data_IF_059106416745
#
_entry.id   IF_059106416745
#
_cell.length_a   1.000
_cell.length_b   1.000
_cell.length_c   1.000
_cell.angle_alpha   90.00
_cell.angle_beta   90.00
_cell.angle_gamma   90.00
#
_symmetry.space_group_name_H-M   'P 1'
#
loop_
_entity.id
_entity.type
_entity.pdbx_description
1 polymer ?
#
# COMPACT_ATOMS: atom_id res chain seq x y z
N UNK A 1 8.43 15.47 12.63
CA UNK A 1 9.46 14.27 12.37
C UNK A 1 9.24 13.99 10.50
N UNK A 2 8.09 13.55 10.18
CA UNK A 2 8.41 13.13 8.69
C UNK A 2 8.58 14.00 7.55
N UNK A 3 8.34 15.40 7.82
CA UNK A 3 8.96 16.54 7.22
C UNK A 3 10.06 16.73 7.33
N UNK A 4 11.31 16.22 8.29
CA UNK A 4 12.91 16.32 8.28
C UNK A 4 13.52 15.32 7.76
N UNK A 5 12.38 14.60 7.25
CA UNK A 5 12.83 13.14 6.38
C UNK A 5 12.47 13.13 5.01
N UNK A 6 12.00 14.51 4.29
CA UNK A 6 11.19 14.10 3.28
C UNK A 6 9.96 13.24 2.85
N UNK A 7 9.41 13.82 4.09
CA UNK A 7 7.78 12.79 4.00
C UNK A 7 6.56 14.38 3.99
N UNK A 8 5.65 14.34 3.21
CA UNK A 8 5.02 15.14 3.18
C UNK A 8 3.38 14.86 4.97
N UNK A 9 2.95 15.39 5.51
CA UNK A 9 2.41 15.25 6.43
C UNK A 9 1.13 15.82 6.67
N UNK A 10 -0.10 15.43 6.95
CA UNK A 10 -1.26 15.09 6.76
C UNK A 10 -1.48 14.97 8.58
N UNK A 11 -2.48 16.00 9.07
CA UNK A 11 -3.32 15.46 10.45
C UNK A 11 -4.70 15.35 9.74
N UNK A 12 -5.54 14.37 10.36
CA UNK A 12 -6.86 13.92 10.41
C UNK A 12 -6.91 13.46 9.08
N UNK A 13 -6.73 12.31 8.06
CA UNK A 13 -6.78 11.96 7.05
C UNK A 13 -7.66 10.41 7.01
N UNK A 14 -8.63 11.23 5.66
CA UNK A 14 -9.66 10.24 5.83
C UNK A 14 -9.07 9.49 4.18
N UNK A 15 -8.76 7.96 4.40
CA UNK A 15 -8.58 6.98 3.23
C UNK A 15 -9.63 7.39 2.28
N UNK A 16 -9.06 7.74 1.01
CA UNK A 16 -9.96 7.73 0.01
C UNK A 16 -10.31 5.71 -0.69
N UNK A 17 -11.41 5.92 -0.97
CA UNK A 17 -11.91 4.53 -1.17
C UNK A 17 -11.84 4.64 -3.00
N UNK A 18 -10.64 3.92 -3.41
CA UNK A 18 -10.69 3.65 -4.56
C UNK A 18 -11.81 2.92 -5.52
N UNK A 19 -12.78 2.09 -5.18
CA UNK A 19 -13.32 1.10 -5.71
C UNK A 19 -13.95 1.48 -7.21
N UNK A 20 -13.56 0.75 -8.09
CA UNK A 20 -14.24 0.84 -9.36
C UNK A 20 -15.27 -0.19 -9.57
N UNK A 21 -16.28 -0.33 -8.09
CA UNK A 21 -17.21 -1.45 -8.12
C UNK A 21 -18.60 -0.66 -7.09
N UNK A 22 -18.32 -0.25 -6.63
CA UNK A 22 -19.49 0.38 -5.68
C UNK A 22 -18.88 1.24 -4.71
N UNK A 23 -19.46 2.70 -5.26
CA UNK A 23 -19.51 3.65 -4.07
C UNK A 23 -20.33 3.80 -2.89
N UNK A 24 -19.10 3.74 -1.63
CA UNK A 24 -19.80 3.65 -0.06
C UNK A 24 -21.16 4.66 -0.13
N UNK A 25 -22.46 4.56 0.75
CA UNK A 25 -23.32 5.35 1.05
C UNK A 25 -23.10 6.31 1.64
N UNK A 26 -23.91 7.78 1.67
CA UNK A 26 -23.39 8.73 1.88
C UNK A 26 -23.19 8.53 4.24
N UNK A 27 -24.31 7.89 4.09
CA UNK A 27 -24.44 7.82 5.84
C UNK A 27 -23.21 6.39 6.22
N UNK A 28 -22.21 6.31 5.34
CA UNK A 28 -21.19 4.73 5.89
C UNK A 28 -20.16 5.47 6.78
N UNK A 29 -19.46 4.72 7.40
CA UNK A 29 -18.14 5.12 8.59
C UNK A 29 -17.26 5.29 7.08
N UNK A 30 -16.62 6.59 7.66
CA UNK A 30 -15.68 6.74 6.86
C UNK A 30 -14.49 6.31 7.86
N UNK A 31 -12.92 5.61 8.00
CA UNK A 31 -12.03 5.64 8.64
C UNK A 31 -11.66 6.76 8.55
N UNK A 32 -10.90 7.18 9.51
CA UNK A 32 -10.56 8.90 10.06
C UNK A 32 -9.02 7.87 11.00
N UNK A 33 -7.92 8.66 10.26
CA UNK A 33 -6.38 8.51 10.60
C UNK A 33 -6.13 9.77 11.52
N UNK A 34 -5.62 9.53 12.47
CA UNK A 34 -5.62 10.72 13.53
C UNK A 34 -4.03 11.54 12.30
N UNK A 35 -3.30 10.77 12.28
CA UNK A 35 -1.65 11.69 11.10
C UNK A 35 -1.37 10.65 10.55
N UNK A 36 -1.15 10.81 8.83
CA UNK A 36 -0.31 10.07 8.41
C UNK A 36 0.70 10.75 7.40
N UNK A 37 2.33 9.93 7.78
CA UNK A 37 3.39 10.78 6.22
C UNK A 37 3.35 9.92 4.87
N UNK A 38 3.51 10.82 4.02
CA UNK A 38 3.04 10.33 2.82
C UNK A 38 4.66 10.40 2.23
N UNK A 39 4.73 9.56 1.09
CA UNK A 39 5.97 10.29 -0.30
C UNK A 39 4.68 10.98 -0.81
N UNK A 40 5.30 12.46 -1.61
CA UNK A 40 4.70 13.19 -2.63
C UNK A 40 5.78 12.58 -3.95
N UNK A 41 4.36 12.28 -4.78
CA UNK A 41 5.09 11.64 -6.24
C UNK A 41 5.29 12.72 -6.90
N UNK A 42 4.84 14.59 -6.87
CA UNK A 42 5.51 15.30 -7.79
C UNK A 42 7.41 15.35 -7.00
N UNK A 43 7.87 15.29 -5.65
CA UNK A 43 8.83 15.32 -5.32
C UNK A 43 9.45 14.29 -5.52
N UNK A 44 9.08 13.05 -5.95
CA UNK A 44 9.97 11.90 -6.16
C UNK A 44 10.15 11.90 -7.42
N UNK A 45 9.67 11.91 -8.35
CA UNK A 45 9.49 11.69 -9.85
C UNK A 45 9.40 12.65 -10.71
N UNK A 46 9.52 14.21 -10.14
CA UNK A 46 9.28 15.51 -10.97
C UNK A 46 7.68 15.98 -11.57
N UNK A 47 7.20 16.71 -11.69
CA UNK A 47 5.88 17.33 -11.95
C UNK A 47 5.97 16.82 -13.24
N UNK A 48 6.50 17.27 -14.42
CA UNK A 48 6.39 16.60 -15.72
C UNK A 48 5.83 14.74 -15.65
N UNK A 49 6.60 14.47 -15.09
CA UNK A 49 6.62 12.89 -14.65
C UNK A 49 5.15 12.40 -13.99
N UNK A 50 5.07 12.75 -13.17
CA UNK A 50 3.55 12.74 -12.24
C UNK A 50 2.81 13.52 -12.90
N UNK A 51 2.59 14.41 -13.78
CA UNK A 51 1.38 14.94 -14.24
C UNK A 51 1.33 14.08 -15.82
N UNK A 52 2.49 13.03 -16.23
CA UNK A 52 1.82 12.07 -17.32
C UNK A 52 1.48 10.68 -16.61
N UNK A 53 2.12 10.06 -15.31
CA UNK A 53 1.85 9.40 -14.69
C UNK A 53 0.02 9.70 -14.28
N UNK A 54 0.18 10.79 -13.82
CA UNK A 54 -1.74 11.06 -13.47
C UNK A 54 -2.21 10.58 -14.66
N UNK A 55 -2.56 10.89 -16.02
CA UNK A 55 -2.84 10.70 -17.47
C UNK A 55 -2.95 9.59 -17.89
N UNK A 56 -2.01 8.81 -17.84
CA UNK A 56 -1.78 7.42 -17.58
C UNK A 56 -3.53 6.63 -17.13
N UNK A 57 -3.09 6.63 -15.61
CA UNK A 57 -3.97 6.32 -14.36
C UNK A 57 -5.46 6.95 -14.89
N UNK A 58 -5.55 8.06 -14.85
CA UNK A 58 -6.85 9.08 -14.88
C UNK A 58 -7.54 7.80 -16.05
N UNK A 59 -6.75 7.76 -17.20
CA UNK A 59 -7.60 6.56 -18.40
C UNK A 59 -7.56 5.32 -18.20
N UNK A 60 -6.85 4.76 -17.76
CA UNK A 60 -6.90 3.11 -16.94
C UNK A 60 -8.32 3.23 -15.57
N UNK A 61 -8.80 4.24 -15.21
CA UNK A 61 -9.72 4.16 -13.95
C UNK A 61 -10.50 4.73 -14.49
N UNK A 62 -10.94 5.53 -15.88
CA UNK A 62 -12.30 5.82 -15.77
C UNK A 62 -11.83 7.52 -14.92
N UNK A 63 -11.18 8.40 -14.78
CA UNK A 63 -11.11 9.37 -13.84
C UNK A 63 -11.22 9.53 -12.69
N UNK A 64 -11.76 7.73 -12.00
CA UNK A 64 -12.06 7.52 -10.76
C UNK A 64 -10.45 7.82 -9.85
N UNK A 65 -9.67 7.62 -9.88
CA UNK A 65 -8.69 8.60 -9.04
C UNK A 65 -8.39 9.79 -8.90
N UNK A 66 -8.81 10.78 -7.81
CA UNK A 66 -8.36 12.10 -8.00
C UNK A 66 -6.89 12.10 -8.05
N UNK A 67 -6.44 13.29 -8.75
CA UNK A 67 -5.17 13.80 -8.72
C UNK A 67 -4.40 13.97 -7.85
N UNK A 68 -4.76 14.67 -6.80
CA UNK A 68 -4.34 14.96 -5.49
C UNK A 68 -4.22 13.98 -4.19
N UNK A 69 -5.50 12.59 -4.64
CA UNK A 69 -5.03 11.34 -4.28
C UNK A 69 -4.41 10.92 -4.26
N UNK A 70 -4.07 10.57 -6.03
CA UNK A 70 -2.63 9.84 -6.64
C UNK A 70 -1.42 10.13 -5.88
N UNK A 71 -1.78 11.97 -5.90
CA UNK A 71 0.11 12.21 -5.31
C UNK A 71 0.40 12.04 -4.17
N UNK A 72 0.03 11.73 -3.24
CA UNK A 72 0.41 11.00 -2.19
C UNK A 72 0.37 10.03 -1.67
N UNK A 73 1.24 9.24 -1.56
CA UNK A 73 1.36 7.68 -1.07
C UNK A 73 1.42 8.02 0.00
N UNK A 74 0.91 6.82 1.33
CA UNK A 74 0.38 6.38 2.63
C UNK A 74 2.27 5.53 2.91
N UNK A 75 3.05 6.08 3.43
CA UNK A 75 3.83 5.43 3.85
C UNK A 75 3.62 5.04 5.49
N UNK A 76 3.84 6.08 6.75
CA UNK A 76 3.51 5.94 7.87
C UNK A 76 1.71 6.28 7.92
N UNK A 77 1.03 5.25 8.43
CA UNK A 77 -0.46 6.15 9.48
C UNK A 77 -0.01 5.86 11.15
N UNK A 78 -0.77 7.01 11.49
CA UNK A 78 -0.88 6.68 13.09
C UNK A 78 -1.69 6.57 13.45
N UNK A 79 -2.56 6.64 14.88
CA UNK A 79 -3.34 6.35 15.71
C UNK A 79 -3.02 6.69 16.97
N UNK A 80 -3.61 7.67 17.75
CA UNK A 80 -3.30 8.06 18.98
C UNK A 80 -4.44 8.04 20.16
N UNK A 81 -4.34 6.90 20.63
CA UNK A 81 -5.27 6.94 21.35
C UNK A 81 -4.63 6.83 23.30
N UNK A 82 -4.51 8.32 23.63
CA UNK A 82 -4.34 8.41 24.73
C UNK A 82 -5.17 8.98 26.28
N UNK A 83 -6.55 9.33 25.57
CA UNK A 83 -7.81 9.35 26.79
C UNK A 83 -8.48 8.42 27.07
N UNK A 84 -8.93 6.98 26.74
CA UNK A 84 -9.27 6.03 26.86
C UNK A 84 -9.32 5.10 26.41
N UNK A 85 -7.84 4.67 26.21
CA UNK A 85 -8.24 3.31 25.42
C UNK A 85 -8.88 2.01 25.30
N UNK A 86 -9.68 1.45 24.63
CA UNK A 86 -10.04 0.39 25.06
C UNK A 86 -9.61 -0.74 23.93
N UNK A 87 -10.26 -2.12 24.17
CA UNK A 87 -10.01 -3.03 23.05
C UNK A 87 -11.12 -2.78 21.88
N UNK A 88 -11.90 -2.11 22.04
CA UNK A 88 -12.47 -2.29 20.58
C UNK A 88 -11.77 -0.94 19.77
N UNK A 89 -11.25 -0.11 20.47
CA UNK A 89 -10.90 1.56 19.96
C UNK A 89 -9.57 0.64 19.40
N UNK A 90 -8.52 0.29 19.87
CA UNK A 90 -7.42 -0.28 19.56
C UNK A 90 -7.58 -1.29 17.87
N UNK A 91 -8.34 -1.77 18.18
CA UNK A 91 -8.57 -2.94 17.62
C UNK A 91 -9.36 -2.50 16.04
N UNK A 92 -9.99 -1.33 15.94
CA UNK A 92 -10.63 -0.44 15.00
C UNK A 92 -9.84 0.39 14.60
N UNK A 93 -8.50 0.66 15.48
CA UNK A 93 -7.95 1.69 14.75
C UNK A 93 -6.94 1.15 13.87
N UNK A 94 -6.42 -0.27 14.20
CA UNK A 94 -5.12 -1.50 13.33
C UNK A 94 -6.45 -1.55 11.99
N UNK A 95 -7.94 -1.75 12.25
CA UNK A 95 -8.48 -2.11 10.44
C UNK A 95 -8.73 -0.51 9.88
N UNK A 96 -8.72 0.79 10.68
CA UNK A 96 -8.19 1.62 9.91
C UNK A 96 -7.52 1.95 9.25
N UNK A 97 -6.13 1.75 9.84
CA UNK A 97 -4.70 1.95 9.48
C UNK A 97 -4.40 0.80 8.37
N UNK A 98 -5.34 -0.10 8.08
CA UNK A 98 -5.09 -0.99 7.20
C UNK A 98 -5.52 -0.95 6.02
N UNK A 99 -6.79 0.20 6.02
CA UNK A 99 -7.47 0.29 4.89
C UNK A 99 -6.77 1.36 4.33
N UNK A 100 -5.71 2.38 4.82
CA UNK A 100 -4.87 2.93 4.39
C UNK A 100 -3.89 2.79 3.06
N UNK A 101 -3.57 1.59 3.61
CA UNK A 101 -2.37 0.79 2.64
C UNK A 101 -1.12 1.40 2.88
N UNK A 102 -0.54 2.53 3.97
CA UNK A 102 0.50 2.46 4.64
C UNK A 102 1.16 1.40 4.66
N UNK A 103 2.34 1.40 4.72
CA UNK A 103 3.32 0.45 4.76
C UNK A 103 3.52 -0.04 5.85
N UNK A 104 3.62 1.07 6.96
CA UNK A 104 3.88 1.10 8.41
C UNK A 104 2.53 1.44 9.38
N UNK A 105 2.33 0.78 10.62
CA UNK A 105 0.78 1.21 11.06
C UNK A 105 1.25 1.42 12.62
N UNK A 106 1.21 2.78 12.78
CA UNK A 106 1.62 2.66 14.26
C UNK A 106 0.38 3.19 15.82
N UNK A 107 0.40 2.39 16.16
CA UNK A 107 -1.08 2.97 17.01
C UNK A 107 -0.05 3.16 18.41
N UNK A 108 -0.68 4.47 19.03
CA UNK A 108 0.13 5.18 20.40
C UNK A 108 -0.58 5.03 21.34
N UNK A 109 -0.75 4.19 22.33
CA UNK A 109 -2.03 3.98 23.68
C UNK A 109 -0.99 4.97 24.68
N UNK A 110 -1.47 5.13 25.80
CA UNK A 110 -1.53 5.74 26.88
C UNK A 110 -1.56 4.39 27.87
N UNK A 111 -1.09 3.80 28.42
CA UNK A 111 -1.08 2.79 29.46
C UNK A 111 -2.38 3.17 30.68
N UNK A 112 -3.66 2.60 30.62
CA UNK A 112 -4.37 3.19 31.67
C UNK A 112 -5.17 1.99 31.88
N UNK A 113 -5.40 1.89 33.09
CA UNK A 113 -6.45 0.90 33.93
C UNK A 113 -6.22 -0.50 33.32
N UNK A 114 -6.73 -1.31 32.82
CA UNK A 114 -6.81 -2.68 32.08
C UNK A 114 -6.45 -2.56 30.78
N UNK A 115 -6.01 -1.51 30.20
CA UNK A 115 -5.27 -0.93 28.77
C UNK A 115 -3.76 -1.12 28.91
N UNK A 116 -2.83 -1.62 28.71
CA UNK A 116 -1.81 -1.67 28.43
C UNK A 116 -0.67 -2.31 27.47
N UNK A 117 0.46 -1.99 27.40
CA UNK A 117 1.38 -2.60 26.07
C UNK A 117 0.95 -3.78 25.55
N UNK A 118 1.27 -4.86 26.72
CA UNK A 118 1.22 -6.22 26.71
C UNK A 118 -0.09 -6.41 25.92
N UNK A 119 -1.49 -6.10 26.69
CA UNK A 119 -3.25 -6.52 25.82
C UNK A 119 -2.80 -5.34 25.07
N UNK A 120 -3.04 -4.11 24.05
CA UNK A 120 -3.05 -3.65 22.86
C UNK A 120 -1.69 -4.75 21.91
N UNK A 121 -0.47 -5.11 22.85
CA UNK A 121 0.32 -6.06 21.86
C UNK A 121 -0.35 -7.60 20.97
N UNK A 122 -1.21 -7.67 22.31
CA UNK A 122 -2.34 -8.98 22.00
C UNK A 122 -3.03 -8.89 21.01
N UNK A 123 -3.81 -7.80 21.04
CA UNK A 123 -4.96 -7.29 19.84
C UNK A 123 -4.03 -6.36 18.51
N UNK A 124 -3.09 -6.25 18.50
CA UNK A 124 -2.39 -6.11 17.48
C UNK A 124 -1.95 -7.78 16.77
N UNK A 125 -1.69 -8.55 17.65
CA UNK A 125 -1.51 -9.73 16.96
C UNK A 125 -2.70 -10.46 16.26
N UNK A 126 -3.91 -10.42 17.25
CA UNK A 126 -5.07 -10.47 16.21
C UNK A 126 -5.88 -9.90 15.10
N UNK A 127 -5.42 -8.62 15.12
CA UNK A 127 -5.50 -8.05 14.20
C UNK A 127 -4.63 -8.16 12.66
N UNK A 128 -3.19 -8.45 13.09
CA UNK A 128 -2.05 -8.65 12.29
C UNK A 128 -2.74 -10.13 11.60
N UNK A 129 -3.15 -11.33 12.29
CA UNK A 129 -3.82 -12.50 11.63
C UNK A 129 -5.16 -12.19 10.45
N UNK A 130 -6.26 -11.64 11.20
CA UNK A 130 -6.93 -11.21 10.71
C UNK A 130 -7.22 -10.72 9.27
N UNK A 131 -5.99 -9.35 9.26
CA UNK A 131 -5.84 -8.25 8.57
C UNK A 131 -5.02 -8.83 7.20
N UNK A 132 -4.12 -9.43 7.50
CA UNK A 132 -2.87 -10.03 7.32
C UNK A 132 -1.82 -9.42 7.14
N UNK A 133 -1.34 -8.15 7.71
CA UNK A 133 -0.68 -7.23 7.37
C UNK A 133 0.30 -7.28 9.06
N UNK A 134 1.58 -7.28 9.01
CA UNK A 134 2.43 -7.94 10.24
C UNK A 134 3.19 -6.36 10.62
N UNK A 135 3.40 -5.59 9.64
CA UNK A 135 3.45 -3.95 9.99
C UNK A 135 2.75 -3.17 10.93
N UNK A 136 2.42 -4.06 11.82
CA UNK A 136 1.59 -2.96 13.08
C UNK A 136 2.06 -2.75 14.32
N UNK A 137 2.36 -1.68 14.77
CA UNK A 137 2.98 -1.63 16.02
C UNK A 137 2.37 -0.99 16.74
N UNK A 138 3.00 -0.88 18.35
CA UNK A 138 2.00 -0.78 19.08
C UNK A 138 3.43 0.26 20.11
N UNK A 139 3.06 1.72 20.49
CA UNK A 139 3.99 2.66 21.05
C UNK A 139 3.43 2.92 22.12
N UNK A 140 4.17 3.24 23.30
CA UNK A 140 3.88 4.54 24.35
C UNK A 140 4.08 5.72 24.07
N UNK A 141 3.36 6.91 24.46
CA UNK A 141 3.98 8.09 25.05
C UNK A 141 5.41 8.05 24.74
N UNK A 142 5.77 7.69 25.66
CA UNK A 142 7.22 7.95 26.33
C UNK A 142 8.23 7.32 25.47
N UNK A 143 7.81 6.24 24.49
CA UNK A 143 8.28 5.47 23.36
C UNK A 143 8.00 6.52 22.05
N UNK A 144 7.31 6.98 21.64
CA UNK A 144 7.17 8.31 20.73
C UNK A 144 8.34 9.12 21.12
N UNK A 145 8.06 9.93 22.52
CA UNK A 145 8.69 11.13 23.06
C UNK A 145 10.56 10.97 22.55
N UNK A 146 10.81 9.73 22.96
CA UNK A 146 12.43 9.02 22.87
C UNK A 146 12.56 8.89 21.20
N UNK A 147 11.42 8.68 20.32
CA UNK A 147 11.83 8.78 18.65
C UNK A 147 12.03 9.94 18.56
N UNK A 148 11.21 10.95 18.60
CA UNK A 148 11.23 12.65 18.71
C UNK A 148 12.45 13.02 18.78
N UNK A 149 12.96 12.68 19.68
CA UNK A 149 14.77 13.03 20.19
C UNK A 149 16.11 11.85 19.96
N UNK A 150 15.48 11.04 18.81
CA UNK A 150 16.22 9.91 17.94
C UNK A 150 16.89 10.68 16.96
N UNK A 151 18.10 10.39 17.47
CA UNK A 151 19.19 10.43 15.47
C UNK A 151 18.91 9.18 14.95
N UNK A 152 19.03 9.23 13.41
CA UNK A 152 19.22 8.20 12.88
C UNK A 152 20.52 7.34 12.68
N UNK A 153 20.37 5.69 13.23
CA UNK A 153 21.57 5.57 13.75
C UNK A 153 21.73 4.25 12.32
N UNK A 154 20.98 3.45 12.37
CA UNK A 154 21.28 2.34 11.32
C UNK A 154 20.30 2.68 9.60
N UNK A 155 20.89 2.28 8.85
CA UNK A 155 20.53 1.85 7.56
C UNK A 155 19.34 0.93 6.90
N UNK A 156 18.61 1.36 6.42
CA UNK A 156 17.70 0.55 5.94
C UNK A 156 18.33 -0.22 5.12
N UNK A 157 17.99 -1.91 5.07
CA UNK A 157 18.88 -2.62 3.87
C UNK A 157 17.40 -2.90 2.81
N UNK A 158 17.46 -2.91 1.89
CA UNK A 158 16.83 -3.36 0.80
C UNK A 158 16.58 -4.77 0.43
N UNK A 159 15.24 -4.90 0.68
CA UNK A 159 14.66 -6.17 0.51
C UNK A 159 14.11 -6.88 -0.85
N UNK A 160 14.13 -6.29 -1.57
CA UNK A 160 13.99 -6.48 -3.20
C UNK A 160 15.21 -7.42 -3.72
N UNK A 161 14.43 -8.45 -4.15
CA UNK A 161 15.07 -9.31 -5.03
C UNK A 161 14.62 -9.77 -6.43
N UNK A 162 15.75 -8.69 -7.12
CA UNK A 162 15.32 -8.58 -8.87
C UNK A 162 15.28 -9.97 -9.39
N UNK A 163 14.73 -10.37 -10.16
CA UNK A 163 14.60 -11.49 -10.97
C UNK A 163 14.56 -11.38 -12.76
N UNK A 164 15.69 -11.92 -13.34
CA UNK A 164 15.31 -11.94 -14.68
C UNK A 164 14.71 -12.84 -14.93
N UNK A 165 13.36 -12.42 -16.05
CA UNK A 165 12.13 -12.80 -16.59
C UNK A 165 13.41 -13.22 -17.72
N UNK A 166 12.92 -14.56 -18.20
CA UNK A 166 13.78 -15.02 -19.57
C UNK A 166 13.25 -14.99 -20.93
N UNK A 167 11.72 -14.73 -20.57
CA UNK A 167 11.02 -14.10 -21.82
C UNK A 167 9.76 -13.34 -21.32
N UNK A 168 9.71 -12.18 -21.67
CA UNK A 168 9.09 -11.26 -21.93
C UNK A 168 7.52 -11.23 -22.79
N UNK A 169 6.46 -11.66 -22.38
CA UNK A 169 5.22 -10.92 -23.36
C UNK A 169 5.07 -9.47 -23.63
N UNK A 170 3.87 -9.47 -24.55
CA UNK A 170 4.57 -7.91 -25.06
C UNK A 170 3.94 -7.06 -24.30
N UNK A 171 2.26 -7.09 -23.42
CA UNK A 171 2.05 -6.12 -22.17
C UNK A 171 2.97 -6.12 -21.38
N UNK A 172 3.73 -7.06 -20.90
CA UNK A 172 4.94 -7.12 -20.07
C UNK A 172 5.74 -5.88 -20.22
N UNK A 173 6.35 -5.72 -21.28
CA UNK A 173 7.88 -5.07 -22.27
C UNK A 173 6.93 -3.29 -21.98
N UNK A 174 5.95 -3.32 -22.38
CA UNK A 174 5.11 -2.30 -22.70
C UNK A 174 5.05 -1.61 -21.37
N UNK A 175 4.26 -2.27 -20.20
CA UNK A 175 4.35 -1.93 -18.95
C UNK A 175 6.09 -1.27 -17.94
N UNK A 176 6.77 -2.58 -18.69
CA UNK A 176 8.10 -1.95 -18.01
C UNK A 176 9.01 -0.68 -18.89
N UNK A 177 8.47 -0.52 -20.10
CA UNK A 177 8.84 0.63 -20.76
C UNK A 177 8.56 1.70 -20.11
N UNK A 178 7.16 1.42 -19.96
CA UNK A 178 6.07 2.99 -19.50
C UNK A 178 6.91 3.33 -17.96
N UNK A 179 6.54 2.16 -17.38
CA UNK A 179 7.25 2.65 -15.81
C UNK A 179 8.74 3.08 -15.75
N UNK A 180 9.69 3.23 -16.37
CA UNK A 180 11.31 3.29 -16.63
C UNK A 180 10.99 4.73 -17.32
N UNK A 181 9.88 4.97 -18.36
CA UNK A 181 10.20 6.46 -18.70
C UNK A 181 9.68 7.09 -17.87
N UNK A 182 8.65 6.95 -16.73
CA UNK A 182 8.00 7.32 -15.52
C UNK A 182 9.01 7.44 -14.43
N UNK A 183 10.05 7.39 -14.58
CA UNK A 183 10.97 7.51 -13.09
C UNK A 183 10.92 6.51 -12.04
N UNK A 184 9.70 5.25 -12.44
CA UNK A 184 9.52 4.21 -11.54
C UNK A 184 10.33 3.18 -12.35
N UNK A 185 11.00 2.17 -11.17
CA UNK A 185 11.76 0.93 -11.15
C UNK A 185 10.46 -0.37 -11.81
N UNK A 186 10.47 -0.91 -12.42
CA UNK A 186 10.17 -1.78 -13.12
C UNK A 186 10.71 -3.19 -12.82
N UNK A 187 9.96 -3.92 -11.66
CA UNK A 187 10.01 -5.25 -11.75
C UNK A 187 8.83 -6.32 -12.46
N UNK A 188 9.37 -7.61 -12.71
CA UNK A 188 8.85 -8.32 -13.83
C UNK A 188 9.06 -9.67 -12.83
N UNK A 189 7.75 -10.32 -13.34
CA UNK A 189 7.45 -11.93 -12.11
C UNK A 189 8.19 -11.38 -10.00
N UNK A 190 7.64 -10.30 -10.05
CA UNK A 190 7.82 -9.46 -8.93
C UNK A 190 7.17 -10.11 -7.49
N UNK A 191 8.00 -10.50 -6.70
CA UNK A 191 7.76 -11.35 -5.61
C UNK A 191 7.89 -10.03 -4.23
N UNK A 192 6.64 -10.45 -3.89
CA UNK A 192 7.26 -9.05 -2.05
C UNK A 192 7.27 -9.65 -1.55
N UNK A 193 8.17 -8.70 -0.56
CA UNK A 193 9.21 -9.12 0.47
C UNK A 193 8.83 -10.07 1.45
N UNK A 194 7.07 -9.35 1.63
CA UNK A 194 6.09 -9.68 2.42
C UNK A 194 6.04 -11.01 2.51
N UNK A 195 6.71 -12.37 3.03
CA UNK A 195 6.19 -13.74 2.47
C UNK A 195 5.24 -13.83 3.78
N UNK A 196 3.90 -14.92 3.13
CA UNK A 196 3.13 -15.05 3.91
C UNK A 196 3.28 -16.84 3.96
N UNK A 197 3.19 -17.37 4.92
CA UNK A 197 3.37 -19.03 5.31
C UNK A 197 3.00 -19.81 4.47
N UNK A 198 2.22 -20.20 4.10
CA UNK A 198 1.30 -20.52 2.86
C UNK A 198 1.26 -20.32 1.58
N UNK A 199 1.62 -19.44 0.93
CA UNK A 199 1.28 -18.49 -0.10
C UNK A 199 2.46 -17.59 -0.29
N UNK A 200 3.34 -17.73 -1.32
CA UNK A 200 4.70 -16.72 -2.46
C UNK A 200 3.68 -15.80 -3.27
N UNK A 201 3.18 -14.69 -3.00
CA UNK A 201 2.61 -13.54 -3.88
C UNK A 201 3.79 -13.08 -5.15
N UNK A 202 2.94 -13.13 -6.06
CA UNK A 202 3.87 -12.86 -7.38
C UNK A 202 2.85 -11.96 -8.29
N UNK A 203 3.49 -10.73 -8.86
CA UNK A 203 2.65 -10.21 -9.73
C UNK A 203 3.52 -9.74 -11.30
N UNK A 204 2.94 -10.25 -12.41
CA UNK A 204 3.41 -10.50 -13.61
C UNK A 204 4.30 -9.25 -13.73
N UNK A 205 3.78 -7.77 -13.42
CA UNK A 205 4.72 -6.89 -13.11
C UNK A 205 4.45 -5.57 -11.96
N UNK A 206 5.60 -5.14 -11.44
CA UNK A 206 5.14 -4.07 -10.69
C UNK A 206 6.18 -2.98 -10.80
N UNK A 207 5.50 -1.70 -10.48
CA UNK A 207 6.09 -0.62 -10.25
C UNK A 207 6.61 0.43 -9.06
N UNK A 208 7.50 -0.46 -8.64
CA UNK A 208 8.23 1.00 -7.16
C UNK A 208 8.44 2.00 -7.22
N UNK A 209 7.91 2.58 -6.07
CA UNK A 209 8.19 3.80 -5.62
C UNK A 209 9.65 3.62 -4.91
N UNK A 210 10.94 5.03 -4.88
CA UNK A 210 11.26 4.76 -3.88
C UNK A 210 11.12 5.83 -2.83
N UNK A 211 11.34 4.93 -1.48
CA UNK A 211 11.24 5.69 -0.48
C UNK A 211 12.49 7.02 0.04
N UNK A 212 12.20 8.25 0.51
CA UNK A 212 13.37 9.12 0.93
C UNK A 212 14.34 8.53 1.65
N UNK A 213 15.61 8.15 1.74
CA UNK A 213 16.56 7.58 2.14
C UNK A 213 16.72 7.70 3.90
N UNK A 214 15.77 9.08 4.35
CA UNK A 214 16.02 9.41 5.32
C UNK A 214 14.65 9.06 6.25
N UNK A 215 14.13 9.19 5.68
CA UNK A 215 12.63 8.19 6.03
C UNK A 215 12.84 6.78 6.51
N UNK A 216 13.39 5.88 5.35
CA UNK A 216 13.90 4.53 5.27
C UNK A 216 14.75 4.26 6.68
N UNK A 217 15.60 4.79 6.96
CA UNK A 217 16.75 5.15 7.89
C UNK A 217 16.09 5.21 9.54
N UNK A 218 14.87 6.07 9.08
CA UNK A 218 14.74 6.58 10.37
C UNK A 218 13.54 5.03 10.84
N UNK A 219 13.10 4.89 9.74
CA UNK A 219 12.44 3.28 9.99
C UNK A 219 13.27 2.27 10.41
N UNK A 220 13.95 2.01 9.81
CA UNK A 220 15.33 0.78 10.40
C UNK A 220 15.66 1.29 11.99
N UNK A 221 16.10 2.65 12.10
CA UNK A 221 16.59 3.17 12.96
C UNK A 221 15.32 2.99 14.45
N UNK A 222 14.24 2.84 14.63
CA UNK A 222 12.97 2.50 15.24
C UNK A 222 12.81 1.06 15.44
N UNK A 223 12.98 0.50 14.43
CA UNK A 223 12.54 -0.74 14.36
C UNK A 223 13.82 -1.41 14.86
N UNK A 224 15.17 -0.90 14.94
CA UNK A 224 16.09 -2.17 15.65
C UNK A 224 16.06 -1.51 16.99
N UNK A 225 15.48 -0.35 17.42
CA UNK A 225 15.43 0.06 18.86
C UNK A 225 14.82 -0.68 19.84
N UNK A 226 13.44 -1.11 19.27
CA UNK A 226 12.22 -1.35 20.02
C UNK A 226 12.10 -3.22 19.13
N UNK A 227 13.19 -3.35 18.77
CA UNK A 227 12.90 -4.91 17.94
C UNK A 227 11.53 -4.76 17.19
N UNK A 228 11.34 -4.34 16.87
CA UNK A 228 9.90 -4.10 15.52
C UNK A 228 10.38 -4.97 14.63
N UNK A 229 9.88 -6.11 14.20
CA UNK A 229 10.05 -7.22 13.00
C UNK A 229 9.11 -6.65 12.09
N UNK A 230 9.72 -5.84 10.87
CA UNK A 230 9.35 -5.78 9.68
C UNK A 230 9.89 -6.46 8.73
N UNK A 231 8.32 -6.75 7.79
CA UNK A 231 8.31 -7.65 7.16
C UNK A 231 8.29 -7.09 5.08
N UNK A 232 8.09 -5.59 5.23
CA UNK A 232 7.73 -5.18 3.61
C UNK A 232 9.21 -4.10 3.79
N UNK A 233 9.97 -3.94 2.61
CA UNK A 233 11.11 -3.23 2.72
C UNK A 233 10.81 -1.78 2.59
N UNK A 234 11.51 -1.45 3.05
CA UNK A 234 11.67 0.19 3.87
C UNK A 234 12.08 0.65 2.72
N UNK A 235 12.60 0.48 1.35
CA UNK A 235 13.65 1.39 0.34
C UNK A 235 12.50 1.51 -0.26
N UNK A 236 11.89 1.02 -0.85
CA UNK A 236 10.39 1.00 -1.94
C UNK A 236 8.99 0.48 -1.57
N UNK A 237 8.16 1.15 -2.39
CA UNK A 237 6.69 0.64 -1.87
C UNK A 237 5.75 0.37 -3.57
N UNK A 238 5.29 -0.84 -2.70
CA UNK A 238 4.54 -1.26 -4.44
C UNK A 238 3.59 -0.25 -5.17
N UNK A 239 3.98 0.88 -5.85
CA UNK A 239 2.96 1.77 -6.36
C UNK A 239 1.85 1.16 -7.22
N UNK A 240 2.33 0.25 -8.18
CA UNK A 240 0.90 -0.29 -8.98
C UNK A 240 1.67 -1.91 -8.99
N UNK A 241 0.68 -2.96 -8.84
CA UNK A 241 1.04 -4.12 -9.43
C UNK A 241 -0.26 -4.18 -10.66
N UNK A 242 0.44 -4.92 -11.87
CA UNK A 242 -0.03 -5.84 -12.79
C UNK A 242 0.12 -7.13 -12.86
N UNK A 243 -1.38 -7.75 -12.69
CA UNK A 243 -1.72 -9.53 -13.29
C UNK A 243 -2.17 -9.64 -14.59
N UNK A 244 -1.80 -10.18 -15.99
CA UNK A 244 -2.58 -10.17 -16.56
C UNK A 244 -3.05 -12.11 -17.39
N UNK A 245 -4.55 -11.64 -17.14
CA UNK A 245 -5.17 -12.89 -17.14
C UNK A 245 -5.55 -13.01 -18.57
N UNK A 246 -4.70 -13.82 -19.45
CA UNK A 246 -4.90 -14.36 -20.77
C UNK A 246 -6.36 -15.71 -20.59
N UNK A 247 -5.62 -16.61 -19.82
CA UNK A 247 -7.06 -18.06 -19.68
C UNK A 247 -8.16 -17.77 -19.24
N UNK A 248 -9.36 -18.51 -19.22
CA UNK A 248 -10.24 -18.76 -19.27
C UNK A 248 -11.14 -18.89 -17.59
N UNK A 249 -10.09 -19.26 -17.00
CA UNK A 249 -10.63 -19.20 -15.36
C UNK A 249 -10.79 -18.39 -14.65
N UNK A 250 -12.21 -18.34 -13.86
CA UNK A 250 -12.79 -17.30 -12.76
C UNK A 250 -11.72 -17.07 -11.62
N UNK A 251 -10.94 -18.70 -11.11
CA UNK A 251 -10.60 -19.13 -10.13
C UNK A 251 -9.41 -17.74 -10.24
N UNK A 252 -8.59 -17.57 -11.51
CA UNK A 252 -6.87 -17.18 -12.17
C UNK A 252 -7.01 -15.78 -11.77
N UNK A 253 -8.10 -15.05 -12.15
CA UNK A 253 -8.92 -13.60 -12.03
C UNK A 253 -8.54 -13.56 -10.38
N UNK A 254 -9.88 -14.39 -10.04
CA UNK A 254 -10.15 -14.14 -8.66
C UNK A 254 -8.62 -14.04 -7.69
N UNK A 255 -7.39 -14.86 -7.71
CA UNK A 255 -6.02 -15.04 -7.13
C UNK A 255 -5.29 -13.61 -7.50
N UNK A 256 -5.25 -13.28 -8.50
CA UNK A 256 -4.93 -12.30 -9.62
C UNK A 256 -5.32 -10.68 -8.75
N UNK A 257 -6.68 -10.81 -8.62
CA UNK A 257 -7.24 -9.77 -7.58
C UNK A 257 -6.81 -9.82 -6.01
N UNK A 258 -6.93 -10.76 -5.58
CA UNK A 258 -6.40 -10.93 -4.28
C UNK A 258 -4.77 -10.68 -4.04
N UNK A 259 -4.33 -11.24 -4.40
CA UNK A 259 -2.59 -10.24 -4.95
C UNK A 259 -2.55 -8.79 -5.05
N UNK A 260 -3.18 -8.57 -6.17
CA UNK A 260 -2.90 -7.14 -6.56
C UNK A 260 -3.33 -6.36 -5.39
N UNK A 261 -4.56 -6.40 -4.85
CA UNK A 261 -5.77 -5.74 -3.59
C UNK A 261 -4.62 -5.66 -2.01
N UNK A 262 -3.81 -6.48 -1.96
CA UNK A 262 -2.82 -6.48 -1.13
C UNK A 262 -1.73 -6.02 -0.88
N UNK A 263 -0.99 -6.71 -2.47
CA UNK A 263 0.61 -6.01 -2.58
C UNK A 263 0.83 -5.02 -3.15
N UNK A 264 -0.23 -4.10 -3.68
CA UNK A 264 0.00 -3.15 -4.61
C UNK A 264 -0.91 -2.09 -3.83
N UNK A 265 -0.32 -0.33 -4.28
CA UNK A 265 -1.18 0.61 -3.49
C UNK A 265 -2.32 0.41 -4.47
N UNK A 266 -2.28 0.75 -5.85
CA UNK A 266 -3.14 0.31 -7.01
C UNK A 266 -3.09 -0.65 -7.83
N UNK A 267 -3.61 -1.73 -8.07
CA UNK A 267 -3.57 -2.85 -8.90
C UNK A 267 -4.51 -2.96 -10.32
N UNK A 268 -3.80 -3.40 -10.81
CA UNK A 268 -4.51 -3.28 -12.54
C UNK A 268 -4.28 -4.95 -13.01
N UNK A 269 -5.69 -5.19 -13.11
CA UNK A 269 -6.03 -6.51 -13.76
C UNK A 269 -6.28 -6.12 -15.31
N UNK A 270 -4.96 -6.57 -15.96
CA UNK A 270 -5.06 -6.27 -17.18
C UNK A 270 -5.88 -7.70 -17.76
N UNK A 271 -6.75 -7.76 -18.97
CA UNK A 271 -7.29 -8.80 -19.44
C UNK A 271 -7.64 -8.58 -20.70
N UNK A 272 -8.10 -9.43 -22.00
CA UNK A 272 -8.71 -8.91 -22.95
C UNK A 272 -9.94 -8.14 -23.18
N UNK A 273 -10.48 -7.58 -24.42
CA UNK A 273 -11.35 -6.76 -24.00
C UNK A 273 -12.67 -7.47 -24.21
N UNK A 274 -12.61 -9.16 -24.69
CA UNK A 274 -13.79 -9.80 -24.43
C UNK A 274 -14.37 -10.45 -23.19
N UNK A 275 -13.13 -10.47 -21.92
CA UNK A 275 -13.23 -10.83 -20.85
C UNK A 275 -13.63 -8.99 -19.54
N UNK A 276 -13.16 -8.01 -19.93
CA UNK A 276 -13.45 -6.89 -18.94
C UNK A 276 -14.70 -6.88 -18.50
N UNK A 277 -15.85 -7.17 -19.11
CA UNK A 277 -16.95 -7.24 -18.21
C UNK A 277 -16.67 -8.47 -17.18
N UNK A 278 -16.70 -9.83 -17.33
CA UNK A 278 -16.27 -10.94 -16.78
C UNK A 278 -15.58 -10.48 -15.34
N UNK A 279 -13.88 -9.58 -16.04
CA UNK A 279 -13.50 -9.43 -14.89
C UNK A 279 -13.43 -8.26 -13.79
N UNK A 280 -14.28 -7.37 -14.66
CA UNK A 280 -15.22 -6.38 -13.17
C UNK A 280 -16.22 -6.56 -12.78
N UNK A 281 -17.11 -7.84 -12.69
CA UNK A 281 -17.36 -8.52 -11.71
C UNK A 281 -17.24 -9.17 -10.59
N UNK A 282 -15.97 -10.00 -10.93
CA UNK A 282 -14.91 -10.29 -9.96
C UNK A 282 -14.71 -9.43 -9.33
N UNK A 283 -13.76 -8.63 -10.12
CA UNK A 283 -13.17 -7.20 -9.07
C UNK A 283 -14.45 -6.41 -7.96
N UNK A 284 -15.83 -5.90 -9.20
CA UNK A 284 -16.58 -5.73 -7.94
C UNK A 284 -17.22 -6.35 -6.42
N UNK A 285 -17.23 -7.81 -6.58
CA UNK A 285 -17.71 -8.82 -5.92
C UNK A 285 -16.63 -9.06 -4.92
N UNK A 286 -15.62 -8.86 -5.24
CA UNK A 286 -14.19 -9.08 -4.46
C UNK A 286 -14.28 -7.62 -3.71
N UNK A 287 -14.58 -6.35 -3.94
CA UNK A 287 -14.31 -5.29 -3.36
C UNK A 287 -15.70 -5.47 -2.12
N UNK A 288 -17.01 -5.82 -2.99
CA UNK A 288 -18.06 -6.20 -1.83
C UNK A 288 -17.95 -7.26 -0.32
N UNK A 289 -17.34 -8.71 -1.04
CA UNK A 289 -16.76 -9.09 0.39
C UNK A 289 -15.73 -8.58 0.84
N UNK A 290 -14.91 -8.53 0.71
CA UNK A 290 -13.50 -8.31 1.40
C UNK A 290 -12.96 -7.02 1.52
N UNK A 291 -14.01 -5.60 1.00
CA UNK A 291 -13.53 -4.25 1.29
C UNK A 291 -12.31 -4.43 0.08
N UNK A 292 -11.84 -4.94 -0.79
CA UNK A 292 -10.71 -4.65 -1.92
C UNK A 292 -10.91 -3.33 -2.79
N UNK A 293 -10.81 -2.08 -2.31
CA UNK A 293 -11.35 -1.26 -3.35
C UNK A 293 -10.46 -0.42 -3.88
N UNK A 294 -9.12 -1.23 -4.78
CA UNK A 294 -7.63 -0.66 -5.45
C UNK A 294 -7.46 -1.43 -6.42
N UNK A 295 -8.78 -2.15 -6.99
CA UNK A 295 -7.92 -3.18 -8.28
C UNK A 295 -8.89 -2.62 -9.25
N UNK A 296 -7.95 -2.35 -10.04
CA UNK A 296 -9.11 -2.00 -11.15
C UNK A 296 -9.03 -2.77 -13.12
N UNK A 297 -9.59 -2.46 -13.57
CA UNK A 297 -9.49 -4.01 -14.79
C UNK A 297 -9.44 -2.36 -15.97
N UNK A 298 -8.17 -2.99 -16.92
CA UNK A 298 -7.98 -2.57 -18.14
C UNK A 298 -7.51 -3.50 -18.88
N UNK A 299 -8.01 -3.03 -20.28
CA UNK A 299 -8.47 -3.40 -21.16
C UNK A 299 -6.83 -3.60 -22.12
N UNK A 300 -6.20 -5.06 -22.49
CA UNK A 300 -5.18 -5.44 -23.01
C UNK A 300 -4.54 -4.37 -23.93
N UNK A 301 -5.65 -3.72 -25.02
CA UNK A 301 -5.48 -2.95 -26.42
C UNK A 301 -4.92 -1.96 -26.09
N UNK A 302 -5.54 -1.33 -24.62
CA UNK A 302 -4.89 0.13 -24.17
C UNK A 302 -3.47 0.06 -23.70
N UNK A 303 -3.23 -1.08 -23.49
CA UNK A 303 -1.70 -1.20 -23.06
C UNK A 303 -0.69 -1.63 -24.20
N UNK A 304 -1.41 -1.68 -25.45
CA UNK A 304 -0.86 -2.17 -26.72
C UNK A 304 -0.54 -1.26 -27.47
N UNK A 305 -1.36 0.05 -27.34
CA UNK A 305 -2.04 1.26 -28.41
C UNK A 305 -0.98 2.24 -27.94
N UNK A 306 -0.64 2.30 -26.58
CA UNK A 306 0.34 3.75 -26.08
C UNK A 306 1.38 2.66 -26.49
N UNK A 307 2.40 3.85 -27.72
CA UNK A 307 3.05 4.11 -28.16
C UNK A 307 4.64 5.25 -28.01
#
# INVERSE_FOLDING_TARGET
>A
MGRKHGLYTKDEWRPPSFSGGVQPEEDEYTPSIDMVWFIDLVDALGKDKFDRLYLVVSEWTDGKIPKDTLRFVPYVAFEVEVSDPTSKTVYSDFHNMVATRAAIKIEVIREVSDMNLKRAERIRNSAAWLCGDEDMFVLTPYMLEDILKMKERFSASCLLTERKAHRLGLVQKKLVSLGEKLNLKAEVEFTPPERMKVYTPRLDVAWLLGVPKSAADLMATISKKYSLKITRDLCHLTLFGFEYEKKTGHKHMAGGVANLSRHSYIGFLITPSEKTSIARRIVNKYSLAFGFNNVFVVDEDVILEEA
#
